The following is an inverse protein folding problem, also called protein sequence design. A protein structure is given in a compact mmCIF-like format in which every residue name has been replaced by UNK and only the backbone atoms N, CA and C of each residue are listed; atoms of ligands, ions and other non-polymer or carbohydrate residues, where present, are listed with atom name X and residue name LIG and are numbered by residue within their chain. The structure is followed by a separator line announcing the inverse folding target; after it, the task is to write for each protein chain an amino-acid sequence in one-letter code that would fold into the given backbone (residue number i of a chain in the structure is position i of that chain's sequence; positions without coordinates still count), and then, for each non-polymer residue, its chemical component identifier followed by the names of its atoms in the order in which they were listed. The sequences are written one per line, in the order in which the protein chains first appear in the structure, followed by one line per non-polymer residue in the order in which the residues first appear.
data_IF_256981899653
#
_entry.id   IF_256981899653
#
_cell.length_a   1.000
_cell.length_b   1.000
_cell.length_c   1.000
_cell.angle_alpha   90.00
_cell.angle_beta   90.00
_cell.angle_gamma   90.00
#
_symmetry.space_group_name_H-M   'P 1'
#
loop_
_entity.id
_entity.type
_entity.pdbx_description
1 polymer ?
#
# COMPACT_ATOMS: atom_id res chain seq x y z
N UNK A 1 24.97 -23.08 3.12
CA UNK A 1 24.78 -21.72 3.75
C UNK A 1 25.22 -20.58 2.97
N UNK A 2 24.36 -19.56 2.05
CA UNK A 2 25.10 -18.29 1.20
C UNK A 2 25.14 -17.19 2.43
N UNK A 3 26.29 -16.99 2.26
CA UNK A 3 26.56 -16.03 3.08
C UNK A 3 26.15 -14.24 2.42
N UNK A 4 25.68 -13.40 3.11
CA UNK A 4 25.01 -12.33 2.68
C UNK A 4 26.59 -11.63 1.86
N UNK A 5 26.45 -11.26 0.49
CA UNK A 5 27.50 -10.46 0.04
C UNK A 5 26.90 -9.03 -0.04
N UNK A 6 27.75 -8.42 1.33
CA UNK A 6 27.81 -7.24 1.21
C UNK A 6 28.65 -6.39 0.13
N UNK A 7 27.99 -5.87 -0.57
CA UNK A 7 28.55 -5.08 -1.80
C UNK A 7 29.25 -3.78 -1.26
N UNK A 8 28.73 -2.90 -0.79
CA UNK A 8 29.01 -1.51 -0.69
C UNK A 8 29.50 -1.42 0.65
N UNK A 9 30.49 -0.90 0.66
CA UNK A 9 31.71 -0.40 2.09
C UNK A 9 31.13 0.87 2.31
N UNK A 10 30.37 1.13 4.00
CA UNK A 10 29.90 2.23 4.27
C UNK A 10 30.60 2.82 5.92
N UNK A 11 31.04 3.82 5.89
CA UNK A 11 31.91 4.42 7.28
C UNK A 11 30.86 4.58 8.35
N UNK A 12 29.32 4.75 7.66
CA UNK A 12 28.67 5.15 9.35
C UNK A 12 28.06 4.21 9.74
N UNK A 13 27.95 2.77 8.81
CA UNK A 13 27.45 1.86 9.55
C UNK A 13 28.02 0.72 10.10
N UNK A 14 27.94 0.27 11.37
CA UNK A 14 28.61 -0.32 12.55
C UNK A 14 29.38 -1.78 11.96
N UNK A 15 29.14 -2.52 10.98
CA UNK A 15 29.55 -3.46 10.23
C UNK A 15 30.30 -3.35 9.02
N UNK A 16 30.72 -1.80 8.65
CA UNK A 16 31.10 -1.16 7.62
C UNK A 16 31.01 -1.52 6.60
N UNK A 17 30.14 -2.47 6.22
CA UNK A 17 29.43 -2.87 4.71
C UNK A 17 27.63 -3.21 4.80
N UNK A 18 27.31 -2.88 3.91
CA UNK A 18 25.78 -3.44 3.65
C UNK A 18 25.51 -3.62 1.90
N UNK A 19 23.89 -4.07 1.64
CA UNK A 19 23.46 -4.81 0.59
C UNK A 19 23.17 -3.99 -0.55
N UNK A 20 22.52 -2.64 -0.47
CA UNK A 20 22.46 -1.93 -0.42
C UNK A 20 23.23 -0.37 -1.09
N UNK A 21 23.21 0.49 -2.34
CA UNK A 21 23.98 1.48 -2.37
C UNK A 21 23.69 2.93 -1.11
N UNK A 22 22.50 2.41 -0.08
CA UNK A 22 21.79 3.45 1.08
C UNK A 22 22.45 2.81 2.30
N UNK A 23 23.34 3.47 3.01
CA UNK A 23 23.11 3.60 4.54
C UNK A 23 22.26 2.88 5.70
N UNK A 24 21.73 2.03 5.78
CA UNK A 24 20.45 1.85 6.88
C UNK A 24 20.48 2.70 7.78
N UNK A 25 21.53 3.16 8.53
CA UNK A 25 21.61 4.00 9.66
C UNK A 25 21.97 5.76 9.25
N UNK A 26 21.57 5.96 7.59
CA UNK A 26 20.95 7.34 7.37
C UNK A 26 19.90 6.96 7.45
N UNK A 27 18.67 7.35 8.06
CA UNK A 27 16.88 7.15 8.21
C UNK A 27 16.68 7.95 7.38
N UNK A 28 17.51 9.25 7.10
CA UNK A 28 16.59 10.64 6.10
C UNK A 28 16.95 10.32 4.86
N UNK A 29 17.89 9.85 4.04
CA UNK A 29 18.08 9.19 3.10
C UNK A 29 17.32 7.97 2.67
N UNK A 30 16.97 7.42 3.34
CA UNK A 30 15.94 6.00 3.37
C UNK A 30 14.50 7.22 2.78
N UNK A 31 13.93 7.57 4.04
CA UNK A 31 12.87 8.66 4.14
C UNK A 31 12.86 9.75 3.01
N UNK A 32 13.91 10.14 2.53
CA UNK A 32 14.12 11.01 0.93
C UNK A 32 13.84 9.65 0.03
N UNK A 33 14.14 8.69 -0.46
CA UNK A 33 14.41 7.49 -1.54
C UNK A 33 12.69 7.19 -1.40
N UNK A 34 12.43 7.03 -0.47
CA UNK A 34 10.63 6.07 -0.15
C UNK A 34 10.03 7.96 -0.59
N UNK A 35 10.21 9.05 -0.58
CA UNK A 35 9.26 10.21 -0.55
C UNK A 35 9.70 10.15 -2.49
N UNK A 36 10.42 10.23 -2.60
CA UNK A 36 10.70 10.49 -4.03
C UNK A 36 10.62 9.08 -5.00
N UNK A 37 10.46 8.61 -4.59
CA UNK A 37 9.36 7.14 -5.44
C UNK A 37 7.96 7.43 -5.20
N UNK A 38 7.38 7.72 -4.02
CA UNK A 38 5.99 7.65 -4.09
C UNK A 38 5.99 9.40 -5.41
N UNK A 39 6.69 10.72 -5.32
CA UNK A 39 6.37 11.11 -6.52
C UNK A 39 6.11 11.00 -7.46
N UNK A 40 7.47 10.36 -7.92
CA UNK A 40 7.42 9.43 -9.07
C UNK A 40 5.83 8.77 -9.31
N UNK A 41 5.60 7.90 -8.24
CA UNK A 41 4.49 7.13 -8.62
C UNK A 41 3.18 7.82 -8.64
N UNK A 42 2.76 8.93 -8.13
CA UNK A 42 1.91 9.90 -8.14
C UNK A 42 2.06 10.69 -9.51
N UNK A 43 3.21 11.26 -10.09
CA UNK A 43 3.15 11.53 -11.30
C UNK A 43 2.82 10.43 -12.81
N UNK A 44 3.28 9.58 -12.00
CA UNK A 44 2.75 8.31 -13.47
C UNK A 44 1.57 8.13 -13.21
N UNK A 45 0.59 7.82 -12.11
CA UNK A 45 -0.45 7.63 -12.23
C UNK A 45 -1.66 8.93 -12.61
N UNK A 46 -1.15 10.40 -12.41
CA UNK A 46 -1.40 11.15 -12.99
C UNK A 46 -1.57 11.32 -14.37
N UNK A 47 -0.56 10.92 -14.97
CA UNK A 47 -0.38 10.64 -16.42
C UNK A 47 -1.11 9.98 -17.30
N UNK A 48 -1.47 9.26 -16.03
CA UNK A 48 -1.94 7.46 -16.87
C UNK A 48 -3.58 8.14 -16.89
N UNK A 49 -3.94 8.78 -15.58
CA UNK A 49 -5.34 9.92 -15.63
C UNK A 49 -5.56 10.24 -16.76
N UNK A 50 -4.76 11.34 -16.82
CA UNK A 50 -5.10 12.24 -18.42
C UNK A 50 -4.83 11.21 -19.86
N UNK A 51 -4.12 10.49 -20.28
CA UNK A 51 -3.96 9.39 -20.68
C UNK A 51 -5.72 8.64 -21.10
N UNK A 52 -5.86 8.52 -19.62
CA UNK A 52 -7.12 7.86 -20.21
C UNK A 52 -8.60 8.56 -19.94
N UNK A 53 -8.20 10.34 -19.58
CA UNK A 53 -9.40 10.96 -20.25
C UNK A 53 -9.19 11.24 -21.82
N UNK A 54 -8.05 11.47 -22.52
CA UNK A 54 -8.14 11.78 -24.16
C UNK A 54 -8.66 10.49 -24.66
N UNK A 55 -8.47 9.14 -24.19
CA UNK A 55 -9.32 8.18 -24.90
C UNK A 55 -10.85 7.93 -24.25
N UNK A 56 -11.05 8.81 -23.56
CA UNK A 56 -12.82 8.36 -23.07
C UNK A 56 -13.08 7.46 -22.30
N UNK A 57 -11.99 7.09 -21.63
CA UNK A 57 -12.68 5.86 -20.44
C UNK A 57 -12.94 6.70 -19.66
N UNK A 58 -13.76 5.36 -18.95
CA UNK A 58 -14.67 5.90 -17.92
C UNK A 58 -13.79 5.54 -16.58
N UNK A 59 -14.00 6.37 -15.50
CA UNK A 59 -13.14 6.16 -14.52
C UNK A 59 -13.53 4.81 -13.75
N UNK A 60 -12.18 4.12 -13.11
CA UNK A 60 -13.21 2.94 -12.59
C UNK A 60 -13.87 3.13 -11.26
N UNK A 61 -15.43 3.05 -11.10
CA UNK A 61 -16.17 3.11 -10.18
C UNK A 61 -15.88 2.52 -8.96
N UNK A 62 -14.67 2.98 -8.09
CA UNK A 62 -14.73 2.40 -7.16
C UNK A 62 -16.20 2.60 -6.30
N UNK A 63 -17.04 1.33 -6.29
CA UNK A 63 -18.36 1.72 -5.90
C UNK A 63 -18.02 1.95 -3.88
N UNK A 64 -18.46 2.55 -3.07
CA UNK A 64 -18.36 2.59 -2.09
C UNK A 64 -19.53 1.52 -0.99
N UNK A 65 -20.28 1.11 -2.03
CA UNK A 65 -21.96 0.86 -1.14
C UNK A 65 -22.08 -0.90 -1.93
N UNK A 66 -21.02 -1.49 -2.18
CA UNK A 66 -20.97 -3.27 -2.29
C UNK A 66 -20.59 -3.91 -1.31
N UNK A 67 -21.34 -2.97 -0.20
CA UNK A 67 -21.22 -3.95 1.29
C UNK A 67 -22.20 -4.51 1.35
N UNK A 68 -22.97 -5.95 1.31
CA UNK A 68 -23.43 -7.01 0.86
C UNK A 68 -24.25 -6.21 2.46
N UNK A 69 -25.71 -5.89 2.26
CA UNK A 69 -26.68 -5.66 3.20
C UNK A 69 -27.73 -6.54 3.23
N UNK A 70 -26.90 -8.15 2.52
CA UNK A 70 -27.83 -9.61 2.78
C UNK A 70 -27.80 -9.95 4.29
N UNK A 71 -27.36 -9.42 5.26
CA UNK A 71 -27.10 -10.20 6.54
C UNK A 71 -28.01 -9.61 8.06
N UNK A 72 -28.09 -8.14 7.29
CA UNK A 72 -29.17 -7.18 7.94
C UNK A 72 -30.52 -8.66 8.50
N UNK A 73 -31.01 -8.59 7.69
CA UNK A 73 -32.18 -9.16 7.39
C UNK A 73 -32.54 -10.53 8.74
N UNK A 74 -31.31 -11.62 8.20
CA UNK A 74 -30.88 -12.50 8.85
C UNK A 74 -30.00 -12.23 10.17
N UNK A 75 -30.14 -10.90 10.85
CA UNK A 75 -29.28 -11.19 12.03
C UNK A 75 -30.98 -10.56 12.70
N UNK A 76 -31.79 -9.71 11.93
CA UNK A 76 -32.97 -9.28 12.85
C UNK A 76 -33.93 -10.60 13.26
N UNK A 77 -33.65 -11.53 12.41
CA UNK A 77 -34.73 -12.90 12.62
C UNK A 77 -34.28 -13.63 13.34
N UNK A 78 -33.03 -13.59 13.78
CA UNK A 78 -32.28 -14.31 14.85
C UNK A 78 -32.67 -13.63 16.45
N UNK A 79 -32.33 -12.23 16.37
CA UNK A 79 -32.91 -12.11 17.47
C UNK A 79 -34.38 -11.85 17.79
N UNK A 80 -35.25 -11.51 17.04
CA UNK A 80 -36.65 -12.01 16.97
C UNK A 80 -36.86 -13.30 17.78
N UNK A 81 -36.72 -14.47 17.03
CA UNK A 81 -36.97 -15.89 17.84
C UNK A 81 -35.81 -15.88 19.03
N UNK A 82 -34.85 -15.04 19.07
CA UNK A 82 -34.44 -15.44 20.77
C UNK A 82 -35.26 -14.96 21.76
N UNK A 83 -35.79 -13.59 21.27
CA UNK A 83 -36.31 -13.01 22.30
C UNK A 83 -38.01 -13.72 22.55
N UNK A 84 -38.78 -14.61 21.49
CA UNK A 84 -39.71 -15.35 21.92
C UNK A 84 -39.88 -16.57 23.05
N UNK A 85 -38.07 -16.93 22.60
CA UNK A 85 -37.47 -18.26 23.36
C UNK A 85 -37.77 -18.58 24.89
N UNK A 86 -37.07 -16.80 25.64
CA UNK A 86 -36.62 -16.39 26.63
C UNK A 86 -38.15 -16.13 27.26
#
# INVERSE_FOLDING_TARGET
MVMPQYRYACAKCAYGWHDTPYCPGDVGKLAYSTMSMMDAEYEIRRLEKQARQRRGEPEPVLSPWRFRWWWIPLGITVYIVLLILI
#
